data_IF_522377448337
#
_entry.id   IF_522377448337
#
_cell.length_a   1.000
_cell.length_b   1.000
_cell.length_c   1.000
_cell.angle_alpha   90.00
_cell.angle_beta   90.00
_cell.angle_gamma   90.00
#
_symmetry.space_group_name_H-M   'P 1'
#
loop_
_entity.id
_entity.type
_entity.pdbx_description
1 polymer ?
#
# COMPACT_ATOMS: atom_id res chain seq x y z
N UNK A 1 -29.27 17.86 6.20
CA UNK A 1 -28.08 19.41 6.68
C UNK A 1 -27.33 20.01 5.82
N UNK A 2 -27.71 20.89 5.77
CA UNK A 2 -26.75 21.85 4.87
C UNK A 2 -26.18 23.49 5.54
N UNK A 3 -25.23 23.89 5.48
CA UNK A 3 -24.85 25.30 5.80
C UNK A 3 -24.09 26.26 4.29
N UNK A 4 -24.27 27.05 4.65
CA UNK A 4 -22.91 28.09 3.54
C UNK A 4 -22.04 28.42 4.29
N UNK A 5 -22.23 28.52 5.12
CA UNK A 5 -20.75 28.90 6.48
C UNK A 5 -20.33 27.28 7.31
N UNK A 6 -19.44 28.09 7.51
CA UNK A 6 -18.44 26.96 8.41
C UNK A 6 -19.58 26.44 9.27
N UNK A 7 -19.96 25.10 9.64
CA UNK A 7 -20.51 24.42 11.20
C UNK A 7 -19.51 23.37 11.56
N UNK A 8 -20.54 23.19 12.80
CA UNK A 8 -19.84 21.98 13.97
C UNK A 8 -20.77 21.37 14.07
N UNK A 9 -21.03 20.06 14.22
CA UNK A 9 -21.92 19.01 14.62
C UNK A 9 -20.64 18.34 15.64
N UNK A 10 -21.47 18.04 16.96
CA UNK A 10 -21.30 17.56 18.31
C UNK A 10 -22.74 16.97 18.86
N UNK A 11 -21.90 15.11 18.69
CA UNK A 11 -23.15 14.21 19.10
C UNK A 11 -22.43 13.22 19.81
N UNK A 12 -23.08 12.19 20.61
CA UNK A 12 -22.76 11.42 20.79
C UNK A 12 -22.36 10.28 19.74
N UNK A 13 -23.74 10.12 18.79
CA UNK A 13 -23.84 9.44 17.77
C UNK A 13 -24.21 10.03 16.74
N UNK A 14 -24.08 9.41 15.07
CA UNK A 14 -24.72 10.56 14.33
C UNK A 14 -24.82 9.50 12.77
N UNK A 15 -26.26 9.51 12.94
CA UNK A 15 -26.79 8.76 12.19
C UNK A 15 -26.67 9.23 10.86
N UNK A 16 -26.45 9.23 9.59
CA UNK A 16 -26.33 10.09 8.18
C UNK A 16 -26.77 9.23 7.29
N UNK A 17 -26.94 7.90 7.22
CA UNK A 17 -27.26 6.85 6.30
C UNK A 17 -28.25 7.28 5.40
N UNK A 18 -27.93 6.75 4.15
CA UNK A 18 -28.65 7.39 2.90
C UNK A 18 -29.16 9.18 3.27
N UNK A 19 -28.28 9.81 4.03
CA UNK A 19 -28.48 11.19 3.98
C UNK A 19 -27.61 11.87 3.74
N UNK A 20 -27.66 13.52 4.17
CA UNK A 20 -26.67 14.44 3.22
C UNK A 20 -26.72 15.57 4.31
N UNK A 21 -24.99 15.30 4.58
CA UNK A 21 -24.53 16.47 5.49
C UNK A 21 -23.43 17.65 4.07
N UNK A 22 -23.88 18.63 4.26
CA UNK A 22 -22.84 19.24 3.18
C UNK A 22 -22.84 20.79 4.02
N UNK A 23 -21.53 21.05 3.41
CA UNK A 23 -21.15 22.30 4.25
C UNK A 23 -20.45 23.70 2.39
N UNK A 24 -20.59 24.63 2.26
CA UNK A 24 -19.85 24.82 1.42
C UNK A 24 -18.49 25.62 1.83
N UNK A 25 -18.45 25.62 3.25
CA UNK A 25 -17.09 25.85 3.47
C UNK A 25 -16.82 24.90 4.66
N UNK A 26 -15.89 24.95 5.82
CA UNK A 26 -15.36 23.73 6.50
C UNK A 26 -16.60 23.42 7.44
N UNK A 27 -16.63 21.85 7.70
CA UNK A 27 -17.50 20.68 8.61
C UNK A 27 -16.50 20.45 9.29
N UNK A 28 -16.57 20.33 11.27
CA UNK A 28 -16.08 19.49 12.03
C UNK A 28 -17.06 18.86 12.18
N UNK A 29 -16.63 17.51 12.81
CA UNK A 29 -17.30 16.11 13.24
C UNK A 29 -16.71 15.99 14.48
N UNK A 30 -17.24 16.00 15.66
CA UNK A 30 -17.11 15.28 16.88
C UNK A 30 -17.85 14.88 17.57
N UNK A 31 -17.75 13.52 17.37
CA UNK A 31 -18.73 12.00 17.35
C UNK A 31 -18.03 11.55 18.49
N UNK A 32 -18.64 11.06 19.69
CA UNK A 32 -17.51 10.79 20.76
C UNK A 32 -18.07 9.07 20.35
N UNK A 33 -18.80 8.64 19.90
CA UNK A 33 -19.41 6.99 19.73
C UNK A 33 -19.05 6.59 18.42
N UNK A 34 -20.13 6.85 17.71
CA UNK A 34 -19.90 5.96 16.23
C UNK A 34 -21.00 7.45 15.52
N UNK A 35 -20.44 7.12 14.39
CA UNK A 35 -20.82 7.47 12.72
C UNK A 35 -21.19 6.88 11.70
N UNK A 36 -22.68 6.80 11.49
CA UNK A 36 -22.77 5.82 10.41
C UNK A 36 -23.69 6.92 9.35
N UNK A 37 -22.49 6.51 8.45
CA UNK A 37 -22.91 7.23 6.78
C UNK A 37 -23.21 6.63 5.76
N UNK A 38 -23.38 5.24 6.10
CA UNK A 38 -23.62 3.97 5.16
C UNK A 38 -24.69 4.49 4.13
N UNK A 39 -24.16 4.74 2.83
CA UNK A 39 -24.75 5.13 1.55
C UNK A 39 -24.93 6.81 1.90
N UNK A 40 -24.75 7.33 3.13
CA UNK A 40 -24.55 8.67 2.72
C UNK A 40 -23.57 9.27 2.20
N UNK A 41 -24.23 10.90 2.53
CA UNK A 41 -23.04 11.43 1.76
C UNK A 41 -22.53 12.34 3.23
N UNK A 42 -21.21 12.89 2.93
CA UNK A 42 -20.87 14.13 3.81
C UNK A 42 -19.79 14.81 2.61
N UNK A 43 -19.98 16.40 2.75
CA UNK A 43 -19.31 16.64 1.40
C UNK A 43 -19.02 18.16 2.36
N UNK A 44 -18.13 18.73 1.82
CA UNK A 44 -17.66 20.16 2.47
C UNK A 44 -16.17 20.69 1.49
N UNK A 45 -15.95 22.07 1.99
CA UNK A 45 -14.54 22.43 1.26
C UNK A 45 -13.54 21.71 1.78
N UNK A 46 -13.67 21.56 3.46
CA UNK A 46 -12.65 20.81 4.33
C UNK A 46 -13.85 20.47 5.20
N UNK A 47 -13.08 19.15 5.84
CA UNK A 47 -13.76 18.50 6.95
C UNK A 47 -12.72 17.91 7.90
N UNK A 48 -12.87 18.20 8.86
CA UNK A 48 -12.19 17.63 10.13
C UNK A 48 -12.82 17.04 10.91
N UNK A 49 -12.50 15.90 10.98
CA UNK A 49 -13.85 14.34 11.85
C UNK A 49 -13.13 14.01 13.06
N UNK A 50 -13.41 14.09 14.23
CA UNK A 50 -13.13 13.36 15.25
C UNK A 50 -14.32 12.06 15.57
N UNK A 51 -14.04 10.98 15.82
CA UNK A 51 -14.79 10.26 15.81
C UNK A 51 -14.70 8.71 16.79
N UNK A 52 -15.67 7.93 17.60
CA UNK A 52 -15.34 6.78 18.21
C UNK A 52 -14.91 5.64 17.03
N UNK A 53 -15.88 5.36 16.06
CA UNK A 53 -15.86 4.75 14.77
C UNK A 53 -16.74 5.22 13.91
N UNK A 54 -16.18 4.75 12.62
CA UNK A 54 -16.97 5.37 11.43
C UNK A 54 -17.42 3.94 10.46
N UNK A 55 -18.50 4.14 10.07
CA UNK A 55 -19.33 3.48 9.10
C UNK A 55 -19.79 4.21 8.34
N UNK A 56 -18.63 4.01 6.95
CA UNK A 56 -18.44 4.91 5.20
C UNK A 56 -19.17 3.66 4.46
N UNK A 57 -19.59 2.61 4.68
CA UNK A 57 -20.40 1.44 3.78
C UNK A 57 -20.83 2.06 2.48
N UNK A 58 -20.03 1.96 1.18
CA UNK A 58 -21.16 2.69 0.20
C UNK A 58 -21.49 4.19 0.34
N UNK A 59 -20.29 4.97 1.26
CA UNK A 59 -21.39 6.37 1.53
C UNK A 59 -19.83 6.77 1.25
N UNK A 60 -20.36 8.35 1.02
CA UNK A 60 -18.92 8.95 0.40
C UNK A 60 -18.58 10.54 1.16
N UNK A 61 -17.31 10.44 1.87
CA UNK A 61 -16.80 11.70 2.26
C UNK A 61 -16.13 12.12 1.37
N UNK A 62 -16.41 13.54 1.27
CA UNK A 62 -15.43 14.23 0.29
C UNK A 62 -15.27 15.79 0.67
N UNK A 63 -14.01 16.24 0.48
CA UNK A 63 -13.72 17.60 0.76
C UNK A 63 -12.82 18.25 -0.49
N UNK A 64 -13.34 19.14 -0.76
CA UNK A 64 -12.95 19.96 -2.05
C UNK A 64 -11.03 20.26 -1.59
N UNK A 65 -10.61 21.00 -0.20
CA UNK A 65 -9.14 20.91 0.21
C UNK A 65 -8.47 19.89 0.68
N UNK A 66 -9.42 19.63 2.37
CA UNK A 66 -8.69 18.93 2.76
C UNK A 66 -9.53 17.85 3.81
N UNK A 67 -9.23 16.59 3.76
CA UNK A 67 -10.64 15.65 4.72
C UNK A 67 -8.99 15.14 5.38
N UNK A 68 -9.56 15.34 7.10
CA UNK A 68 -8.87 15.17 8.32
C UNK A 68 -9.89 14.47 8.99
N UNK A 69 -9.20 13.04 9.24
CA UNK A 69 -9.96 11.73 10.14
C UNK A 69 -9.19 11.49 11.12
N UNK A 70 -9.50 11.42 11.76
CA UNK A 70 -9.31 10.64 13.53
C UNK A 70 -10.61 9.71 14.02
N UNK A 71 -10.65 8.29 13.96
CA UNK A 71 -10.83 7.42 13.81
C UNK A 71 -10.26 6.57 15.23
N UNK A 72 -11.14 6.70 16.25
CA UNK A 72 -10.37 6.00 17.29
C UNK A 72 -10.34 4.23 17.28
N UNK A 73 -11.46 3.82 16.78
CA UNK A 73 -11.47 2.62 16.75
C UNK A 73 -11.87 2.33 15.09
N UNK A 74 -12.56 1.92 14.56
CA UNK A 74 -12.83 0.94 13.61
C UNK A 74 -13.21 1.74 12.00
N UNK A 75 -12.45 2.31 11.44
CA UNK A 75 -13.05 2.80 9.99
C UNK A 75 -13.68 1.84 8.44
N UNK A 76 -14.83 1.41 8.83
CA UNK A 76 -15.33 0.41 7.54
C UNK A 76 -16.23 1.69 6.07
N UNK A 77 -14.76 1.54 5.37
CA UNK A 77 -14.91 2.11 4.07
C UNK A 77 -15.51 1.03 3.02
N UNK A 78 -15.97 -0.02 3.32
CA UNK A 78 -16.40 -0.90 2.52
C UNK A 78 -17.34 -0.40 0.98
N UNK A 79 -16.74 -0.60 0.23
CA UNK A 79 -17.62 0.27 -1.28
C UNK A 79 -17.65 1.49 -1.38
N UNK A 80 -17.24 2.61 -0.15
CA UNK A 80 -16.92 3.83 0.07
C UNK A 80 -15.87 4.36 -0.70
N UNK A 81 -16.43 5.97 -0.53
CA UNK A 81 -14.95 6.56 -0.67
C UNK A 81 -14.99 7.98 0.15
N UNK A 82 -13.61 7.78 0.44
CA UNK A 82 -13.07 8.98 0.99
C UNK A 82 -12.45 9.99 -0.06
N UNK A 83 -12.34 10.99 -0.34
CA UNK A 83 -12.11 12.16 -1.79
C UNK A 83 -11.77 13.60 -1.03
N UNK A 84 -10.58 13.78 -1.20
CA UNK A 84 -9.93 15.11 -1.05
C UNK A 84 -8.52 15.23 -2.06
N UNK A 85 -8.67 16.83 -2.12
CA UNK A 85 -7.36 16.80 -2.42
C UNK A 85 -5.61 16.25 -1.45
N UNK A 86 -6.26 16.84 -0.31
CA UNK A 86 -5.00 16.49 0.63
C UNK A 86 -5.81 15.93 1.84
N UNK A 87 -5.54 14.58 1.76
CA UNK A 87 -6.24 13.55 2.25
C UNK A 87 -5.34 12.76 3.77
N UNK A 88 -5.84 13.21 4.81
CA UNK A 88 -5.44 12.60 6.21
C UNK A 88 -6.28 11.63 7.17
N UNK A 89 -6.03 10.23 7.44
CA UNK A 89 -6.99 8.85 8.12
C UNK A 89 -5.89 8.84 9.52
N UNK A 90 -6.47 8.72 10.60
CA UNK A 90 -5.97 7.70 11.49
C UNK A 90 -6.66 7.26 11.87
N UNK A 91 -6.50 5.92 12.64
CA UNK A 91 -7.75 4.64 12.93
C UNK A 91 -7.25 3.47 13.45
N UNK A 92 -7.67 3.24 14.17
CA UNK A 92 -7.46 1.63 14.57
C UNK A 92 -7.46 0.74 13.63
N UNK A 93 -8.17 0.38 12.62
CA UNK A 93 -8.21 -0.58 11.71
C UNK A 93 -9.27 0.13 10.54
N UNK A 94 -8.66 -0.15 9.39
CA UNK A 94 -9.27 0.32 7.74
C UNK A 94 -9.79 -1.41 7.20
N UNK A 95 -11.00 -1.19 7.10
CA UNK A 95 -11.60 -1.65 5.90
C UNK A 95 -12.06 -1.23 4.75
N UNK A 96 -10.72 -1.22 3.71
CA UNK A 96 -11.32 -0.40 2.41
C UNK A 96 -12.00 -1.74 1.17
N UNK A 97 -12.53 -2.88 1.49
CA UNK A 97 -12.64 -3.65 0.27
C UNK A 97 -14.06 -2.83 -0.55
N UNK A 98 -13.00 -2.89 -1.75
CA UNK A 98 -13.66 -2.78 -3.08
C UNK A 98 -14.37 -1.33 -2.78
N UNK A 99 -13.64 -0.92 -1.98
CA UNK A 99 -13.40 1.00 -1.13
C UNK A 99 -12.65 1.78 -1.99
N UNK A 100 -12.54 2.92 -1.73
CA UNK A 100 -11.77 3.92 -2.46
C UNK A 100 -11.48 4.99 -1.71
N UNK A 101 -9.84 5.10 -1.60
CA UNK A 101 -9.34 6.24 -0.70
C UNK A 101 -8.26 7.08 -1.58
N UNK A 102 -8.95 8.37 -1.84
CA UNK A 102 -8.29 9.18 -2.96
C UNK A 102 -7.74 10.46 -2.23
N UNK A 103 -6.49 10.55 -2.17
CA UNK A 103 -5.89 12.11 -2.32
C UNK A 103 -5.23 12.73 -3.74
N UNK A 104 -5.87 13.70 -4.55
CA UNK A 104 -5.29 14.10 -5.40
C UNK A 104 -3.91 14.74 -5.06
N UNK A 105 -3.44 15.22 -4.02
CA UNK A 105 -2.20 15.55 -3.97
C UNK A 105 -1.22 14.66 -2.88
N UNK A 106 -1.65 14.57 -1.19
CA UNK A 106 -1.89 13.52 -0.64
C UNK A 106 -2.48 12.64 0.02
N UNK A 107 -2.07 11.62 0.47
CA UNK A 107 -2.81 10.45 1.46
C UNK A 107 -1.91 10.14 2.54
N UNK A 108 -2.04 10.74 3.52
CA UNK A 108 -1.64 9.54 5.14
C UNK A 108 -2.28 9.05 5.82
N UNK A 109 -2.17 7.77 5.42
CA UNK A 109 -3.05 6.72 6.38
C UNK A 109 -1.99 5.85 7.09
N UNK A 110 -2.49 6.65 8.45
CA UNK A 110 -2.10 5.69 9.78
C UNK A 110 -2.88 4.65 10.17
N UNK A 111 -2.41 3.53 10.69
CA UNK A 111 -3.56 2.29 11.18
C UNK A 111 -2.79 1.83 12.10
N UNK A 112 -3.55 1.68 13.44
CA UNK A 112 -2.41 1.34 14.42
C UNK A 112 -2.84 -0.33 14.33
N UNK A 113 -3.70 -1.22 13.28
CA UNK A 113 -3.74 -2.09 13.47
C UNK A 113 -3.55 -2.44 11.69
N UNK A 114 -4.80 -3.41 11.53
CA UNK A 114 -4.60 -4.30 9.66
C UNK A 114 -5.63 -2.89 8.93
N UNK A 115 -5.18 -3.12 7.22
CA UNK A 115 -6.07 -2.61 6.44
C UNK A 115 -5.80 -3.48 5.45
N UNK A 116 -7.64 -3.57 5.44
CA UNK A 116 -7.95 -4.49 4.37
C UNK A 116 -8.19 -3.64 2.96
N UNK A 117 -7.64 -3.90 1.72
CA UNK A 117 -7.61 -3.25 0.60
C UNK A 117 -7.80 -4.39 -0.66
N UNK A 118 -8.46 -5.28 -0.25
CA UNK A 118 -8.94 -6.42 -0.78
C UNK A 118 -10.04 -5.52 -2.40
N UNK A 119 -9.63 -5.94 -3.33
CA UNK A 119 -10.12 -5.71 -4.50
C UNK A 119 -10.44 -3.66 -4.33
N UNK A 120 -9.88 -2.91 -3.29
CA UNK A 120 -9.79 -1.59 -3.13
C UNK A 120 -8.72 -1.00 -3.78
N UNK A 121 -8.96 0.43 -3.58
CA UNK A 121 -7.76 1.59 -4.39
C UNK A 121 -7.69 2.25 -3.35
N UNK A 122 -6.22 2.83 -3.27
CA UNK A 122 -5.84 3.31 -2.55
C UNK A 122 -4.98 4.48 -3.49
N UNK A 123 -4.73 5.90 -3.70
CA UNK A 123 -4.43 6.43 -4.24
C UNK A 123 -3.72 8.31 -4.12
N UNK A 124 -2.56 8.65 -4.31
CA UNK A 124 -2.75 9.70 -4.32
C UNK A 124 -1.39 10.30 -5.35
N UNK A 125 -0.88 11.59 -5.38
CA UNK A 125 0.58 11.97 -5.98
C UNK A 125 1.52 11.63 -5.12
N UNK A 126 1.23 11.79 -3.64
CA UNK A 126 2.41 11.22 -2.23
C UNK A 126 1.32 10.36 -1.47
N UNK A 127 1.57 9.08 -1.54
CA UNK A 127 0.92 7.84 -0.67
C UNK A 127 1.83 7.77 0.61
N UNK A 128 1.62 8.10 1.50
CA UNK A 128 2.24 6.94 2.94
C UNK A 128 1.39 6.29 3.65
N UNK A 129 1.60 5.17 4.41
CA UNK A 129 0.95 4.18 4.47
C UNK A 129 1.40 3.53 5.49
N UNK A 130 0.93 3.78 6.93
CA UNK A 130 1.74 2.77 7.88
C UNK A 130 0.73 2.45 8.85
N UNK A 131 0.85 0.60 9.21
CA UNK A 131 -0.21 -0.30 9.71
C UNK A 131 0.74 -1.36 9.89
N UNK A 132 0.13 -1.74 11.62
CA UNK A 132 0.52 -3.40 11.55
C UNK A 132 0.32 -4.30 10.24
N UNK A 133 -0.41 -4.27 9.50
CA UNK A 133 -0.49 -5.52 8.45
C UNK A 133 -1.54 -4.66 6.99
N UNK A 134 -1.24 -5.36 5.79
CA UNK A 134 -1.77 -4.91 5.00
C UNK A 134 -2.28 -5.79 4.09
N UNK A 135 -3.68 -5.94 3.93
CA UNK A 135 -4.09 -6.84 2.43
C UNK A 135 -4.32 -6.14 2.21
N UNK A 136 -3.55 -6.67 0.68
CA UNK A 136 -3.98 -5.95 -0.94
C UNK A 136 -4.44 -6.84 -1.67
N UNK A 137 -4.68 -8.05 -1.60
CA UNK A 137 -4.96 -8.60 -2.72
C UNK A 137 -5.68 -8.41 -3.62
N UNK A 138 -5.76 -8.71 -4.83
CA UNK A 138 -6.07 -8.02 -6.31
C UNK A 138 -6.97 -6.25 -5.86
N UNK A 139 -5.97 -5.89 -4.62
CA UNK A 139 -6.43 -4.37 -4.76
C UNK A 139 -5.57 -3.43 -5.35
N UNK A 140 -5.37 -2.27 -5.60
CA UNK A 140 -4.32 -1.40 -6.07
C UNK A 140 -4.23 0.06 -4.84
N UNK A 141 -2.68 -0.03 -4.84
CA UNK A 141 -1.94 1.06 -4.39
C UNK A 141 -1.33 1.73 -5.27
N UNK A 142 -1.86 2.98 -5.59
CA UNK A 142 -0.75 4.03 -6.93
C UNK A 142 -0.26 5.34 -6.57
N UNK A 143 0.92 5.59 -6.65
CA UNK A 143 0.99 7.17 -6.64
C UNK A 143 1.99 7.58 -7.62
N UNK A 144 1.86 8.68 -8.18
CA UNK A 144 2.46 9.09 -9.60
C UNK A 144 3.87 9.50 -8.72
N UNK A 145 4.16 9.94 -7.76
CA UNK A 145 5.64 10.77 -7.13
C UNK A 145 6.07 9.36 -6.57
N UNK A 146 5.56 9.58 -5.19
CA UNK A 146 6.09 8.14 -3.91
C UNK A 146 4.74 7.85 -3.71
N UNK A 147 5.39 6.26 -3.31
CA UNK A 147 4.51 5.30 -2.63
C UNK A 147 5.35 5.23 -1.59
N UNK A 148 5.24 5.12 0.08
CA UNK A 148 5.86 4.74 1.27
C UNK A 148 5.29 3.89 1.69
N UNK A 149 5.24 2.35 2.07
CA UNK A 149 5.18 1.66 3.11
C UNK A 149 5.32 1.43 4.12
N UNK A 150 5.13 1.49 5.49
CA UNK A 150 5.92 1.26 6.42
C UNK A 150 5.05 0.17 7.20
N UNK A 151 5.10 -1.19 7.33
CA UNK A 151 4.12 -2.20 7.67
C UNK A 151 5.03 -3.53 8.80
N UNK A 152 4.44 -3.04 10.17
CA UNK A 152 5.19 -3.77 11.28
C UNK A 152 4.89 -5.42 10.90
N UNK A 153 4.12 -6.17 10.23
CA UNK A 153 4.27 -7.79 9.81
C UNK A 153 3.97 -7.95 8.04
N UNK A 154 2.84 -8.01 7.96
CA UNK A 154 2.66 -8.77 6.71
C UNK A 154 2.03 -7.62 5.86
N UNK A 155 2.52 -7.77 4.71
CA UNK A 155 2.06 -7.60 3.05
C UNK A 155 1.36 -9.00 2.23
N UNK A 156 0.37 -8.68 1.82
CA UNK A 156 -0.27 -9.81 1.73
C UNK A 156 -0.53 -8.84 -0.19
N UNK A 157 0.45 -9.20 -0.89
CA UNK A 157 -0.18 -8.65 -2.17
C UNK A 157 -0.45 -9.48 -3.67
N UNK A 158 -0.97 -10.60 -3.27
CA UNK A 158 -1.14 -11.76 -3.97
C UNK A 158 -2.34 -11.45 -5.34
N UNK A 159 -1.94 -11.47 -6.57
CA UNK A 159 -2.68 -10.80 -7.52
C UNK A 159 -3.01 -8.73 -7.55
N UNK A 160 -2.59 -8.42 -6.44
CA UNK A 160 -2.59 -7.25 -6.34
C UNK A 160 -1.35 -5.97 -7.29
N UNK A 161 -1.46 -4.85 -6.75
CA UNK A 161 -0.61 -3.65 -7.66
C UNK A 161 -0.32 -2.78 -6.75
N UNK A 162 1.37 -2.83 -6.42
CA UNK A 162 1.71 -1.58 -5.87
C UNK A 162 2.39 -0.99 -6.48
N UNK A 163 2.14 0.57 -7.14
CA UNK A 163 2.52 0.87 -8.49
C UNK A 163 3.07 2.56 -8.18
N UNK A 164 3.95 2.82 -8.49
CA UNK A 164 4.46 3.95 -8.37
C UNK A 164 5.32 4.97 -9.62
N UNK A 165 4.65 5.90 -9.86
CA UNK A 165 5.54 6.39 -11.31
C UNK A 165 7.17 7.09 -11.06
N UNK A 166 7.44 6.86 -9.93
CA UNK A 166 8.69 7.82 -9.48
C UNK A 166 9.69 6.54 -8.38
N UNK A 167 9.09 7.04 -7.07
CA UNK A 167 9.87 6.38 -6.10
C UNK A 167 8.68 5.31 -5.07
N UNK A 168 9.13 4.00 -4.70
CA UNK A 168 8.52 3.29 -4.34
C UNK A 168 9.57 2.86 -3.05
N UNK A 169 9.04 2.88 -1.73
CA UNK A 169 9.77 2.79 -0.23
C UNK A 169 9.15 1.60 0.11
N UNK A 170 9.51 0.19 0.52
CA UNK A 170 8.20 -0.75 1.25
C UNK A 170 9.27 -1.07 2.81
N UNK A 171 8.82 -0.83 3.58
CA UNK A 171 9.41 -1.46 4.74
C UNK A 171 8.07 -2.44 5.46
N UNK A 172 8.53 -3.94 5.61
CA UNK A 172 7.66 -4.95 6.33
C UNK A 172 8.27 -5.97 6.50
N UNK A 173 7.68 -7.39 7.55
CA UNK A 173 8.07 -8.40 7.63
C UNK A 173 7.97 -9.28 7.00
N UNK A 174 6.73 -10.16 6.20
CA UNK A 174 6.98 -11.02 4.85
C UNK A 174 5.79 -10.11 4.12
N UNK A 175 6.48 -10.37 2.77
CA UNK A 175 5.97 -9.73 1.46
C UNK A 175 5.18 -11.29 1.10
N UNK A 176 3.85 -11.49 0.45
CA UNK A 176 3.42 -12.10 -0.30
C UNK A 176 2.84 -11.43 -1.80
N UNK A 177 3.49 -11.65 -2.62
CA UNK A 177 3.87 -11.15 -4.03
C UNK A 177 3.12 -11.90 -5.45
N UNK A 178 2.91 -13.02 -4.50
CA UNK A 178 2.46 -14.47 -5.98
C UNK A 178 1.41 -13.97 -6.24
N UNK A 179 1.11 -15.42 -7.16
CA UNK A 179 -1.03 -15.27 -8.11
C UNK A 179 -0.34 -14.15 -8.65
N UNK A 180 0.58 -13.62 -9.26
CA UNK A 180 0.56 -12.24 -10.32
C UNK A 180 0.80 -11.11 -9.73
N UNK A 181 0.97 -10.97 -8.65
CA UNK A 181 0.75 -9.38 -7.75
C UNK A 181 2.07 -8.87 -8.55
N UNK A 182 1.89 -7.69 -8.30
CA UNK A 182 2.86 -6.64 -9.02
C UNK A 182 2.87 -5.24 -8.17
N UNK A 183 4.81 -5.12 -7.95
CA UNK A 183 5.09 -4.47 -7.00
C UNK A 183 6.42 -3.28 -7.90
N UNK A 184 6.06 -2.41 -8.30
CA UNK A 184 6.82 -1.50 -9.60
C UNK A 184 7.30 -0.28 -9.01
N UNK A 185 8.66 0.58 -9.71
CA UNK A 185 8.39 2.13 -9.96
C UNK A 185 8.77 2.02 -10.79
N UNK A 186 9.04 3.59 -11.51
CA UNK A 186 10.10 3.77 -12.96
C UNK A 186 11.11 4.23 -12.08
N UNK A 187 11.61 4.83 -11.10
CA UNK A 187 12.55 5.37 -10.86
C UNK A 187 13.50 4.58 -10.08
N UNK A 188 13.13 4.16 -8.78
CA UNK A 188 13.43 3.79 -7.93
C UNK A 188 12.80 2.35 -6.53
N UNK A 189 13.16 1.81 -7.22
CA UNK A 189 12.25 0.91 -5.90
C UNK A 189 13.44 0.19 -4.64
N UNK A 190 12.92 0.33 -3.52
CA UNK A 190 13.74 0.20 -1.94
C UNK A 190 12.58 -0.47 -1.51
N UNK A 191 12.90 -1.71 -1.31
CA UNK A 191 12.25 -2.66 -0.03
C UNK A 191 13.51 -3.12 1.00
N UNK A 192 12.45 -3.32 2.05
CA UNK A 192 13.81 -3.72 3.56
C UNK A 192 12.32 -4.77 3.99
N UNK A 193 12.47 -6.17 3.51
CA UNK A 193 12.11 -7.36 4.00
C UNK A 193 12.29 -8.31 4.80
N UNK A 194 11.74 -9.16 5.44
CA UNK A 194 12.44 -10.24 6.16
C UNK A 194 11.94 -11.37 5.59
N UNK A 195 11.73 -11.55 4.55
CA UNK A 195 10.83 -12.29 3.26
C UNK A 195 9.95 -12.08 2.32
N UNK A 196 10.37 -12.39 1.42
CA UNK A 196 9.73 -12.11 -0.10
C UNK A 196 9.17 -13.34 -1.07
N UNK A 197 7.98 -13.66 -1.16
CA UNK A 197 7.22 -14.64 -1.83
C UNK A 197 6.82 -14.16 -2.83
N UNK A 198 7.42 -14.45 -4.33
CA UNK A 198 6.74 -13.97 -5.51
C UNK A 198 6.95 -15.17 -6.69
N UNK A 199 6.16 -16.23 -5.92
CA UNK A 199 5.96 -16.97 -6.91
C UNK A 199 4.74 -17.42 -7.45
N UNK A 200 4.55 -18.27 -9.03
CA UNK A 200 3.61 -17.82 -9.52
C UNK A 200 3.03 -16.40 -10.58
N UNK A 201 4.37 -16.09 -11.51
CA UNK A 201 4.12 -14.62 -12.27
C UNK A 201 4.11 -13.69 -11.30
N UNK A 202 4.55 -13.77 -10.06
CA UNK A 202 4.85 -12.27 -9.29
C UNK A 202 5.88 -11.66 -9.46
N UNK A 203 5.52 -10.30 -9.17
CA UNK A 203 6.66 -9.16 -10.07
C UNK A 203 7.15 -8.19 -9.17
N UNK A 204 8.30 -8.15 -9.26
CA UNK A 204 8.93 -6.99 -8.94
C UNK A 204 9.97 -6.07 -9.40
N UNK A 205 9.53 -4.92 -9.83
CA UNK A 205 10.00 -4.51 -11.47
C UNK A 205 10.56 -2.75 -10.87
N UNK A 206 11.69 -2.49 -11.11
CA UNK A 206 12.27 -0.76 -11.33
C UNK A 206 12.13 -0.82 -12.66
N UNK A 207 12.20 0.68 -13.62
CA UNK A 207 12.50 0.60 -15.03
C UNK A 207 14.12 1.59 -14.97
N UNK A 208 14.10 2.20 -13.10
CA UNK A 208 15.77 2.52 -12.50
C UNK A 208 16.36 1.21 -11.99
N UNK A 209 16.95 1.91 -10.65
CA UNK A 209 17.53 1.17 -9.80
C UNK A 209 15.99 0.26 -8.46
N UNK A 210 16.73 -0.77 -8.62
CA UNK A 210 16.16 -1.39 -7.74
C UNK A 210 17.07 -2.12 -6.74
N UNK A 211 17.12 -1.99 -5.08
CA UNK A 211 17.32 -2.17 -3.73
C UNK A 211 16.22 -3.30 -2.77
N UNK A 212 16.59 -4.08 -2.83
CA UNK A 212 16.09 -5.61 -2.31
C UNK A 212 17.07 -5.96 -0.73
N UNK A 213 16.48 -5.70 0.51
CA UNK A 213 17.61 -6.04 1.93
C UNK A 213 16.42 -7.19 2.14
N UNK A 214 16.78 -8.35 2.39
CA UNK A 214 16.22 -9.43 3.25
C UNK A 214 16.63 -9.74 4.48
N UNK A 215 17.45 -8.76 4.84
CA UNK A 215 17.60 -9.37 6.42
C UNK A 215 18.08 -10.79 6.88
N UNK A 216 19.01 -11.54 6.20
CA UNK A 216 19.11 -12.39 6.02
C UNK A 216 17.76 -13.52 5.85
N UNK A 217 16.66 -13.23 5.33
CA UNK A 217 15.64 -14.20 5.26
C UNK A 217 15.45 -15.12 3.87
N UNK A 218 14.20 -15.11 3.68
CA UNK A 218 13.85 -16.08 2.12
C UNK A 218 13.60 -15.08 1.15
N UNK A 219 13.96 -15.54 -0.13
CA UNK A 219 13.57 -14.90 -1.83
C UNK A 219 13.16 -15.91 -2.65
N UNK A 220 11.79 -16.18 -2.90
CA UNK A 220 10.89 -16.96 -3.33
C UNK A 220 10.80 -16.79 -4.63
N UNK A 221 11.19 -16.86 -5.59
CA UNK A 221 10.95 -16.57 -7.16
C UNK A 221 11.07 -17.15 -8.08
N UNK A 222 9.96 -18.32 -7.99
CA UNK A 222 9.81 -19.82 -8.28
C UNK A 222 8.65 -19.31 -9.28
N UNK A 223 9.13 -19.26 -10.68
CA UNK A 223 8.30 -18.37 -11.69
C UNK A 223 7.75 -17.08 -12.10
N UNK A 224 8.41 -16.56 -10.92
CA UNK A 224 8.71 -15.11 -10.48
C UNK A 224 9.34 -14.00 -11.79
N UNK A 225 9.80 -13.22 -11.32
CA UNK A 225 10.43 -11.95 -12.25
C UNK A 225 10.94 -10.82 -11.31
N UNK A 226 11.53 -10.67 -10.96
CA UNK A 226 12.38 -9.90 -10.27
C UNK A 226 13.74 -9.07 -11.45
N UNK A 227 13.45 -7.64 -11.65
CA UNK A 227 14.02 -6.97 -12.94
C UNK A 227 14.45 -5.76 -12.67
N UNK A 228 15.48 -5.27 -12.81
CA UNK A 228 16.02 -3.28 -13.06
C UNK A 228 17.23 -3.58 -13.96
N UNK A 229 16.61 -2.44 -15.06
CA UNK A 229 17.75 -2.26 -16.22
C UNK A 229 18.55 -1.32 -15.28
N UNK A 230 18.42 -0.36 -14.83
CA UNK A 230 19.60 0.05 -13.45
C UNK A 230 20.26 -0.78 -12.61
N UNK A 231 20.75 -0.31 -11.25
CA UNK A 231 21.44 -1.25 -10.50
C UNK A 231 20.49 -1.81 -9.44
N UNK A 232 20.77 -2.97 -9.72
CA UNK A 232 19.82 -4.58 -8.91
C UNK A 232 20.85 -4.51 -8.04
N UNK A 233 20.69 -4.21 -6.57
CA UNK A 233 21.21 -4.65 -5.45
C UNK A 233 20.55 -5.50 -4.27
N UNK A 234 20.92 -6.15 -4.40
CA UNK A 234 20.66 -8.00 -3.27
C UNK A 234 21.18 -7.60 -2.14
N UNK A 235 20.26 -7.67 -0.98
CA UNK A 235 21.92 -7.38 0.14
C UNK A 235 21.04 -8.50 1.40
N UNK A 236 21.66 -8.69 2.62
CA UNK A 236 21.37 -9.85 3.48
C UNK A 236 20.22 -11.14 2.97
N UNK A 237 20.79 -11.80 1.84
CA UNK A 237 19.93 -12.69 1.39
C UNK A 237 20.45 -13.93 2.27
N UNK A 238 19.36 -14.90 2.70
CA UNK A 238 19.63 -15.96 3.26
C UNK A 238 19.47 -17.20 2.24
N UNK A 239 18.31 -17.49 1.70
CA UNK A 239 18.40 -18.54 0.72
C UNK A 239 17.44 -18.07 -0.35
N UNK A 240 17.80 -18.41 -1.21
CA UNK A 240 17.11 -18.37 -2.98
C UNK A 240 16.47 -19.13 -3.45
N UNK A 241 15.09 -19.43 -4.04
CA UNK A 241 14.68 -20.47 -5.20
C UNK A 241 14.19 -19.21 -5.76
N UNK A 242 14.90 -19.64 -7.26
CA UNK A 242 14.65 -18.78 -8.57
C UNK A 242 13.98 -20.11 -9.70
N UNK A 243 13.51 -21.19 -9.34
CA UNK A 243 13.08 -22.27 -9.84
C UNK A 243 12.41 -21.70 -11.03
N UNK A 244 12.88 -22.01 -12.04
CA UNK A 244 11.46 -21.36 -13.34
C UNK A 244 11.83 -19.87 -13.55
N UNK A 245 12.58 -19.26 -12.50
CA UNK A 245 11.88 -17.73 -12.58
C UNK A 245 13.50 -16.85 -13.12
N UNK A 246 13.06 -15.61 -13.09
CA UNK A 246 13.94 -14.68 -13.57
C UNK A 246 14.65 -13.39 -12.69
N UNK A 247 15.84 -13.30 -12.67
CA UNK A 247 16.29 -12.11 -11.75
C UNK A 247 17.54 -11.42 -12.88
N UNK A 248 17.16 -10.57 -13.15
CA UNK A 248 18.09 -9.98 -14.09
C UNK A 248 18.23 -8.38 -13.79
N UNK A 249 19.32 -7.98 -14.80
CA UNK A 249 19.88 -6.34 -14.92
C UNK A 249 20.29 -6.03 -16.22
N UNK A 250 20.53 -4.52 -16.92
CA UNK A 250 21.41 -4.85 -17.46
C UNK A 250 22.93 -4.21 -17.20
N UNK A 251 22.89 -3.95 -15.83
CA UNK A 251 23.98 -3.57 -15.36
C UNK A 251 24.49 -4.94 -13.88
N UNK A 252 26.24 -4.98 -14.20
CA UNK A 252 26.68 -5.65 -13.33
C UNK A 252 25.79 -6.09 -11.74
N UNK A 253 25.70 -7.39 -11.45
CA UNK A 253 24.87 -7.12 -9.90
C UNK A 253 25.75 -8.75 -9.42
N UNK A 254 25.48 -8.43 -7.95
CA UNK A 254 25.88 -9.70 -6.97
C UNK A 254 25.58 -10.46 -6.06
N UNK A 255 24.78 -11.14 -6.44
CA UNK A 255 24.05 -12.39 -5.83
C UNK A 255 24.93 -13.22 -4.55
N UNK A 256 24.83 -12.95 -3.53
CA UNK A 256 25.29 -13.29 -2.19
C UNK A 256 24.11 -14.16 -1.41
N UNK A 257 24.17 -15.42 -0.86
CA UNK A 257 23.61 -15.81 -0.72
C UNK A 257 23.57 -17.13 0.25
N UNK A 258 23.39 -17.75 1.34
CA UNK A 258 23.54 -19.51 1.76
C UNK A 258 23.22 -20.42 0.50
N UNK A 259 21.81 -20.09 0.47
CA UNK A 259 22.26 -21.54 -0.97
C UNK A 259 21.14 -20.77 -2.25
N UNK A 260 21.26 -21.49 -3.30
CA UNK A 260 20.60 -21.17 -4.36
C UNK A 260 20.11 -21.86 -5.23
N UNK A 261 18.73 -22.34 -5.67
CA UNK A 261 18.07 -23.57 -6.41
C UNK A 261 17.88 -22.32 -7.61
N UNK A 262 18.61 -22.63 -8.35
CA UNK A 262 18.08 -21.86 -10.14
C UNK A 262 17.64 -22.72 -10.96
N UNK A 263 17.04 -24.28 -10.63
CA UNK A 263 16.69 -25.38 -11.86
C UNK A 263 15.71 -24.56 -12.51
N UNK A 264 16.07 -24.53 -13.72
CA UNK A 264 15.55 -24.14 -15.00
C UNK A 264 15.01 -22.48 -14.93
N UNK A 265 15.70 -21.59 -13.67
CA UNK A 265 15.68 -20.19 -14.16
C UNK A 265 16.82 -19.85 -14.40
N UNK A 266 16.53 -18.49 -14.13
CA UNK A 266 17.55 -17.13 -15.07
C UNK A 266 17.91 -16.20 -14.23
N UNK A 267 19.57 -15.93 -14.43
CA UNK A 267 20.28 -15.26 -13.58
C UNK A 267 20.83 -14.08 -14.87
N UNK A 268 20.57 -13.03 -15.26
CA UNK A 268 20.71 -12.45 -16.48
C UNK A 268 21.56 -11.02 -16.20
N UNK A 269 22.40 -10.74 -16.81
CA UNK A 269 23.07 -9.65 -16.70
C UNK A 269 23.74 -9.31 -17.82
N UNK A 270 23.35 -8.05 -18.47
CA UNK A 270 24.31 -7.58 -19.91
C UNK A 270 25.69 -7.23 -19.53
N UNK A 271 26.42 -7.21 -18.37
CA UNK A 271 27.44 -7.09 -17.78
C UNK A 271 27.97 -8.21 -16.86
N UNK A 272 28.47 -8.02 -16.03
CA UNK A 272 29.24 -9.04 -15.09
C UNK A 272 28.25 -9.10 -13.90
N UNK A 273 27.56 -10.77 -13.79
CA UNK A 273 26.97 -11.10 -12.78
C UNK A 273 28.29 -11.75 -11.71
N UNK A 274 28.10 -11.81 -10.59
CA UNK A 274 28.94 -12.53 -9.66
C UNK A 274 27.78 -13.12 -8.89
N UNK A 275 28.39 -14.37 -8.68
CA UNK A 275 27.48 -15.35 -7.47
C UNK A 275 28.91 -15.65 -6.60
N UNK A 276 28.00 -15.71 -4.86
CA UNK A 276 28.97 -15.95 -3.75
C UNK A 276 27.69 -16.84 -3.31
N UNK A 277 27.92 -18.14 -3.21
CA UNK A 277 26.57 -18.90 -2.29
C UNK A 277 27.85 -19.73 -1.62
N UNK A 278 27.27 -19.91 -0.15
CA UNK A 278 28.13 -20.44 1.14
C UNK A 278 27.94 -21.58 1.07
N UNK A 279 26.53 -22.40 0.68
CA UNK A 279 26.27 -23.42 0.53
C UNK A 279 26.02 -24.39 -0.82
N UNK A 280 24.59 -24.66 -0.79
CA UNK A 280 24.08 -25.58 -2.16
C UNK A 280 23.68 -24.66 -3.38
N UNK A 281 24.77 -24.56 -4.67
CA UNK A 281 23.91 -24.11 -5.76
C UNK A 281 23.50 -25.40 -6.34
N UNK A 282 22.60 -25.07 -7.00
CA UNK A 282 21.31 -25.80 -8.18
C UNK A 282 20.90 -25.30 -9.14
#
# INVERSE_FOLDING_TARGET
>A
ISSKLAFEVTATRLDNRSGKLMGEQALTLRIAQAMDNAAGLVSAQRVEGRVGSLGNAKGKLEARDGLQLVVDDALDNSGGELLARDLGVTTGTLDNRSGRVQGDNSLLLDSRGRVLNTAGNLGARQLTLNAASLDNAQGSLFASERLALVLGGVLDNAKGTLRSDRVLELQAGQVNNGDGGRISSAELLSARVSGLDQRDDGQLLSQGSLTLDLGNGHLNNQGGRLNSPGQLLLSNVGSVDNRGGEISSNLAFLLAATTLDNGRGKLLSEQALTLRIAGLLD
#
